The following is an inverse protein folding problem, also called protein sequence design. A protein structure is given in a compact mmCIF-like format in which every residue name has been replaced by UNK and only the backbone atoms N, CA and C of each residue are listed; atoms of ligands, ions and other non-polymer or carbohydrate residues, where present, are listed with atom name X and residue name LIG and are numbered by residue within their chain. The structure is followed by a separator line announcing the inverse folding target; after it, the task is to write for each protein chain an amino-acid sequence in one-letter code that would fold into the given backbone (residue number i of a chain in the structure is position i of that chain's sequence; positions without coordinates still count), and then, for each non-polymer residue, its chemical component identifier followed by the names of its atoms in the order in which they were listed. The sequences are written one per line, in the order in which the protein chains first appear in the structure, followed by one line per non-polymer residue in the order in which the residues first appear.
data_IF_739249822700
#
_entry.id   IF_739249822700
#
_cell.length_a   1.000
_cell.length_b   1.000
_cell.length_c   1.000
_cell.angle_alpha   90.00
_cell.angle_beta   90.00
_cell.angle_gamma   90.00
#
_symmetry.space_group_name_H-M   'P 1'
#
loop_
_entity.id
_entity.type
_entity.pdbx_description
1 polymer ?
#
# COMPACT_ATOMS: atom_id res chain seq x y z
N UNK A 1 8.51 14.55 -4.38
CA UNK A 1 6.93 14.92 -5.16
C UNK A 1 5.93 13.68 -4.17
N UNK A 2 4.87 14.23 -4.36
CA UNK A 2 3.79 13.17 -3.83
C UNK A 2 2.60 12.52 -4.83
N UNK A 3 3.00 11.46 -5.07
CA UNK A 3 2.13 10.67 -6.03
C UNK A 3 0.60 10.06 -4.94
N UNK A 4 -0.53 9.76 -5.86
CA UNK A 4 -1.99 9.55 -4.62
C UNK A 4 -2.67 7.88 -6.33
N UNK A 5 -2.81 7.14 -5.81
CA UNK A 5 -3.15 6.08 -6.07
C UNK A 5 -4.53 5.69 -5.69
N UNK A 6 -5.34 5.45 -6.23
CA UNK A 6 -6.65 4.80 -5.35
C UNK A 6 -7.00 3.42 -6.39
N UNK A 7 -6.95 2.48 -5.48
CA UNK A 7 -7.15 0.92 -5.68
C UNK A 7 -8.59 0.66 -5.39
N UNK A 8 -9.30 0.41 -6.35
CA UNK A 8 -10.58 -0.48 -5.62
C UNK A 8 -10.40 -2.08 -5.82
N UNK A 9 -10.58 -2.53 -4.47
CA UNK A 9 -10.31 -4.28 -4.18
C UNK A 9 -11.73 -4.55 -4.22
N UNK A 10 -11.51 -6.18 -5.02
CA UNK A 10 -12.41 -6.84 -5.12
C UNK A 10 -11.68 -7.63 -5.15
N UNK A 11 -11.08 -8.85 -3.56
CA UNK A 11 -10.28 -10.17 -3.60
C UNK A 11 -8.64 -9.34 -3.77
N UNK A 12 -7.78 -10.04 -3.90
CA UNK A 12 -6.29 -9.78 -3.58
C UNK A 12 -5.53 -8.88 -5.04
N UNK A 13 -5.05 -7.54 -4.89
CA UNK A 13 -4.79 -6.65 -5.75
C UNK A 13 -2.93 -7.05 -5.63
N UNK A 14 -2.14 -6.79 -6.82
CA UNK A 14 -0.59 -6.73 -6.64
C UNK A 14 -0.57 -5.53 -7.05
N UNK A 15 0.37 -4.33 -5.67
CA UNK A 15 0.73 -3.14 -6.26
C UNK A 15 2.02 -3.36 -6.26
N UNK A 16 2.61 -2.86 -7.21
CA UNK A 16 4.69 -2.84 -7.20
C UNK A 16 4.54 -1.30 -6.56
N UNK A 17 5.70 -1.17 -5.48
CA UNK A 17 6.02 -0.22 -5.37
C UNK A 17 7.18 0.06 -6.17
N UNK A 18 7.19 1.67 -6.45
CA UNK A 18 7.92 2.35 -7.77
C UNK A 18 9.16 2.03 -6.73
N UNK A 19 10.67 2.35 -7.48
CA UNK A 19 11.88 2.21 -7.35
C UNK A 19 12.37 3.57 -6.37
N UNK A 20 11.44 4.86 -7.00
CA UNK A 20 12.21 5.86 -6.22
C UNK A 20 11.03 6.42 -5.08
N UNK A 21 10.61 5.48 -4.63
CA UNK A 21 9.88 5.23 -3.39
C UNK A 21 10.57 5.03 -1.90
N UNK A 22 10.39 6.73 -1.12
CA UNK A 22 11.08 6.75 -0.02
C UNK A 22 9.81 6.39 0.96
N UNK A 23 8.69 6.74 1.15
CA UNK A 23 7.68 6.30 2.08
C UNK A 23 6.58 5.69 1.72
N UNK A 24 5.04 5.02 1.92
CA UNK A 24 4.19 5.08 1.40
C UNK A 24 2.87 4.99 3.07
N UNK A 25 1.91 5.81 2.67
CA UNK A 25 0.67 5.73 3.56
C UNK A 25 -0.15 5.67 3.35
N UNK A 26 -0.83 4.64 3.73
CA UNK A 26 -2.22 3.40 3.01
C UNK A 26 -3.25 4.38 3.87
N UNK A 27 -4.49 4.59 2.87
CA UNK A 27 -5.75 4.85 3.81
C UNK A 27 -7.01 3.70 3.49
N UNK A 28 -7.42 2.87 3.98
CA UNK A 28 -8.68 2.24 3.81
C UNK A 28 -9.89 2.63 3.85
N UNK A 29 -10.34 3.38 2.78
CA UNK A 29 -11.64 3.77 2.58
C UNK A 29 -12.95 2.49 2.48
N UNK A 30 -14.23 2.51 3.29
CA UNK A 30 -15.10 1.42 2.67
C UNK A 30 -14.96 -0.25 3.02
N UNK A 31 -13.85 -0.34 3.82
CA UNK A 31 -13.55 -1.72 4.06
C UNK A 31 -11.76 -1.93 4.49
N UNK A 32 -12.18 -3.20 5.44
CA UNK A 32 -10.69 -3.86 6.32
C UNK A 32 -9.41 -3.70 4.60
N UNK A 33 -8.37 -3.90 5.11
CA UNK A 33 -7.54 -4.11 4.01
C UNK A 33 -6.51 -4.78 4.67
N UNK A 34 -5.95 -6.07 3.89
CA UNK A 34 -4.77 -6.98 4.49
C UNK A 34 -3.56 -6.35 3.92
N UNK A 35 -2.48 -6.02 4.22
CA UNK A 35 -1.04 -5.92 3.38
C UNK A 35 -0.43 -7.10 4.06
N UNK A 36 0.13 -7.42 2.47
CA UNK A 36 1.03 -8.42 2.84
C UNK A 36 2.27 -8.15 1.93
N UNK A 37 3.76 -7.79 2.43
CA UNK A 37 4.69 -7.94 1.54
C UNK A 37 5.30 -9.39 1.78
N UNK A 38 5.25 -9.80 0.49
CA UNK A 38 6.26 -11.04 0.31
C UNK A 38 7.58 -11.20 0.12
N UNK A 39 8.15 -12.40 0.57
CA UNK A 39 7.54 -13.34 0.78
C UNK A 39 7.21 -13.97 2.04
N UNK A 40 7.82 -13.82 3.22
CA UNK A 40 8.02 -13.59 4.45
C UNK A 40 7.32 -12.52 5.83
N UNK A 41 6.94 -11.40 4.94
CA UNK A 41 6.22 -10.66 5.85
C UNK A 41 4.78 -11.41 6.43
N UNK A 42 4.43 -10.92 7.76
CA UNK A 42 3.27 -11.17 8.58
C UNK A 42 2.06 -10.23 7.84
N UNK A 43 0.90 -11.18 7.29
CA UNK A 43 -0.23 -9.93 6.80
C UNK A 43 -0.21 -8.72 8.29
N UNK A 44 -0.47 -7.66 8.00
CA UNK A 44 -1.31 -6.90 8.64
C UNK A 44 -2.13 -6.09 8.33
N UNK A 45 -3.50 -5.75 9.31
CA UNK A 45 -4.87 -5.20 8.68
C UNK A 45 -4.46 -3.91 9.00
N UNK A 46 -4.69 -3.12 8.20
CA UNK A 46 -5.39 -1.82 7.79
C UNK A 46 -7.01 -1.73 8.46
N UNK A 47 -7.58 -1.25 9.07
CA UNK A 47 -8.88 -1.24 9.24
C UNK A 47 -10.04 0.18 8.57
N UNK A 48 -11.23 -0.43 8.22
CA UNK A 48 -11.49 0.85 7.90
C UNK A 48 -11.74 2.00 8.37
N UNK A 49 -11.32 3.32 7.75
CA UNK A 49 -11.07 4.72 8.08
C UNK A 49 -9.78 4.45 8.76
N UNK A 50 -8.66 3.63 8.59
CA UNK A 50 -7.37 4.12 9.44
C UNK A 50 -6.33 4.67 8.42
N UNK A 51 -5.19 5.04 8.90
CA UNK A 51 -4.19 5.59 8.30
C UNK A 51 -2.71 5.19 8.86
N UNK A 52 -1.97 4.38 8.03
CA UNK A 52 -0.80 3.70 8.09
C UNK A 52 0.24 4.48 7.45
N UNK A 53 1.68 4.58 8.01
CA UNK A 53 2.57 5.18 7.34
C UNK A 53 3.73 4.17 7.09
N UNK A 54 3.93 3.50 6.03
CA UNK A 54 5.34 2.31 6.09
C UNK A 54 6.80 2.91 5.80
N UNK A 55 8.02 3.02 5.71
CA UNK A 55 9.14 3.11 5.25
C UNK A 55 9.44 1.95 4.20
N UNK A 56 9.41 2.70 3.02
CA UNK A 56 9.67 1.41 1.47
C UNK A 56 11.03 1.74 1.03
N UNK A 57 12.11 2.33 1.90
CA UNK A 57 13.15 2.30 1.58
C UNK A 57 14.04 1.11 1.33
N UNK A 58 13.23 0.08 1.59
CA UNK A 58 14.19 -1.25 1.93
C UNK A 58 13.32 -2.31 0.92
N UNK A 59 11.74 -1.78 0.69
CA UNK A 59 10.94 -2.28 -0.47
C UNK A 59 10.71 -1.71 -1.43
N UNK A 60 11.53 -0.62 -2.47
CA UNK A 60 11.85 -0.34 -3.56
C UNK A 60 12.06 -1.61 -4.99
N UNK A 61 11.06 -1.70 -5.73
CA UNK A 61 10.51 -2.49 -6.58
C UNK A 61 10.29 -3.33 -6.33
N UNK A 62 9.71 -3.68 -4.87
CA UNK A 62 8.94 -5.01 -4.31
C UNK A 62 7.44 -4.97 -4.81
N UNK A 63 6.82 -6.10 -4.36
CA UNK A 63 5.60 -6.83 -4.80
C UNK A 63 4.70 -6.36 -3.23
N UNK A 64 3.86 -5.68 -3.20
CA UNK A 64 2.85 -5.47 -2.30
C UNK A 64 1.40 -6.73 -2.41
N UNK A 65 1.08 -6.93 -1.74
CA UNK A 65 -0.04 -7.72 -2.07
C UNK A 65 -1.37 -7.31 -0.96
N UNK A 66 -2.34 -6.84 -1.76
CA UNK A 66 -3.54 -6.15 -0.83
C UNK A 66 -5.04 -6.86 -1.05
N UNK A 67 -5.22 -7.52 -0.03
CA UNK A 67 -6.68 -7.94 0.06
C UNK A 67 -7.42 -7.15 0.63
N UNK A 68 -8.57 -7.00 -0.10
CA UNK A 68 -9.76 -6.05 0.12
C UNK A 68 -11.49 -6.66 -0.09
N UNK A 69 -12.68 -6.43 0.89
CA UNK A 69 -14.02 -6.95 0.16
C UNK A 69 -13.92 -6.02 -0.81
N UNK A 70 -14.85 -6.81 -1.44
CA UNK A 70 -15.94 -5.96 -3.07
C UNK A 70 -16.17 -5.00 -2.23
N UNK A 71 -15.96 -3.07 -3.58
CA UNK A 71 -16.08 -2.05 -2.75
C UNK A 71 -14.80 -1.45 -1.65
N UNK A 72 -14.47 -2.04 -1.26
CA UNK A 72 -13.18 -1.12 -0.39
C UNK A 72 -12.17 -0.58 -1.51
N UNK A 73 -12.10 0.58 -1.08
CA UNK A 73 -11.54 1.48 -1.74
C UNK A 73 -9.83 1.84 -0.85
N UNK A 74 -8.77 1.74 -1.56
CA UNK A 74 -7.53 2.01 -0.62
C UNK A 74 -6.59 3.28 -1.43
N UNK A 75 -6.55 4.42 -0.86
CA UNK A 75 -5.76 5.22 -1.05
C UNK A 75 -4.51 4.99 -1.15
N UNK A 76 -3.30 5.00 -2.01
CA UNK A 76 -1.72 5.20 -1.34
C UNK A 76 -1.37 6.45 -1.75
N UNK A 77 -0.55 7.10 -0.57
CA UNK A 77 0.18 7.89 -1.22
C UNK A 77 1.79 7.49 -1.04
N UNK A 78 2.51 8.20 -1.94
CA UNK A 78 3.91 7.35 -2.17
C UNK A 78 4.39 8.92 -2.16
N UNK A 79 5.15 8.88 -1.28
CA UNK A 79 6.41 10.15 -1.24
C UNK A 79 7.46 9.37 -2.22
N UNK A 80 8.04 10.18 -3.12
CA UNK A 80 9.15 10.00 -3.88
C UNK A 80 10.13 10.42 -3.01
N UNK A 81 11.39 9.79 -2.94
CA UNK A 81 12.83 10.09 -2.40
C UNK A 81 13.02 10.78 -3.86
N UNK A 82 13.92 12.31 -3.42
CA UNK A 82 14.60 12.47 -4.47
C UNK A 82 15.76 11.54 -4.42
N UNK A 83 16.47 11.06 -5.22
CA UNK A 83 17.81 10.12 -5.15
C UNK A 83 18.22 11.01 -5.72
N UNK A 84 19.37 11.81 -4.49
CA UNK A 84 20.45 12.63 -4.69
C UNK A 84 21.77 11.62 -4.92
#
# INVERSE_FOLDING_TARGET
MIEIVNLSLSGQTEYTIPHDTAAIAFHAMGGNVQLRHLPAGSPWTLMAGQKESIDTRSLAGQKLYLTGADGTVLEIRILKGLLA
#
